data_IF_544940210939
#
_entry.id   IF_544940210939
#
_cell.length_a   1.000
_cell.length_b   1.000
_cell.length_c   1.000
_cell.angle_alpha   90.00
_cell.angle_beta   90.00
_cell.angle_gamma   90.00
#
_symmetry.space_group_name_H-M   'P 1'
#
loop_
_entity.id
_entity.type
_entity.pdbx_description
1 polymer ?
#
# COMPACT_ATOMS: atom_id res chain seq x y z
N UNK A 1 -14.08 -10.92 -8.90
CA UNK A 1 -14.03 -10.43 -9.96
C UNK A 1 -13.40 -9.18 -10.36
N UNK A 2 -12.52 -9.51 -11.05
CA UNK A 2 -10.90 -8.65 -11.43
C UNK A 2 -11.36 -6.73 -11.89
N UNK A 3 -10.72 -5.67 -11.76
CA UNK A 3 -10.60 -4.35 -12.34
C UNK A 3 -11.16 -4.73 -13.74
N UNK A 4 -10.54 -5.35 -14.32
CA UNK A 4 -10.55 -5.83 -16.18
C UNK A 4 -11.82 -6.39 -16.32
N UNK A 5 -12.68 -7.23 -15.46
CA UNK A 5 -14.27 -7.51 -15.56
C UNK A 5 -15.51 -6.28 -15.47
N UNK A 6 -14.91 -5.32 -15.07
CA UNK A 6 -15.75 -4.22 -15.27
C UNK A 6 -16.36 -3.49 -16.55
N UNK A 7 -17.57 -3.97 -16.37
CA UNK A 7 -18.20 -3.07 -17.74
C UNK A 7 -18.12 -1.73 -18.13
N UNK A 8 -17.99 -1.01 -17.14
CA UNK A 8 -17.34 0.59 -17.21
C UNK A 8 -15.91 0.63 -18.25
N UNK A 9 -14.77 -0.34 -17.81
CA UNK A 9 -13.42 -0.80 -18.62
C UNK A 9 -13.74 -1.36 -19.58
N UNK A 10 -14.51 -2.24 -19.93
CA UNK A 10 -14.53 -2.91 -21.34
C UNK A 10 -15.32 -1.91 -22.32
N UNK A 11 -15.96 -0.73 -22.27
CA UNK A 11 -16.03 0.61 -22.57
C UNK A 11 -15.09 1.75 -22.84
N UNK A 12 -14.52 1.60 -22.48
CA UNK A 12 -13.48 2.67 -22.10
C UNK A 12 -12.15 2.25 -22.72
N UNK A 13 -11.59 3.17 -23.63
CA UNK A 13 -10.48 2.89 -24.58
C UNK A 13 -9.59 3.23 -23.43
N UNK A 14 -8.95 2.40 -22.75
CA UNK A 14 -7.22 2.46 -22.06
C UNK A 14 -6.10 2.21 -22.28
N UNK A 15 -5.23 2.50 -21.59
CA UNK A 15 -3.37 2.13 -22.17
C UNK A 15 -3.10 1.69 -21.52
N UNK A 16 -2.33 0.78 -21.24
CA UNK A 16 -1.54 -0.12 -20.34
C UNK A 16 0.06 0.58 -20.36
N UNK A 17 0.33 0.98 -19.75
CA UNK A 17 1.95 1.38 -19.07
C UNK A 17 2.68 0.43 -17.99
N UNK A 18 3.43 -0.55 -18.60
CA UNK A 18 4.43 -1.17 -17.43
C UNK A 18 5.67 -0.46 -17.55
N UNK A 19 5.65 -0.91 -16.10
CA UNK A 19 7.27 -0.06 -15.30
C UNK A 19 7.71 -1.26 -15.35
N UNK A 20 9.67 -0.66 -16.76
CA UNK A 20 10.49 -1.54 -16.83
C UNK A 20 11.21 -2.01 -15.67
N UNK A 21 11.50 -0.81 -14.84
CA UNK A 21 12.66 -0.57 -13.60
C UNK A 21 12.26 -1.06 -12.12
N UNK A 22 12.92 -1.91 -11.87
CA UNK A 22 12.58 -2.81 -10.73
C UNK A 22 13.74 -1.94 -9.19
N UNK A 23 12.99 -0.67 -8.86
CA UNK A 23 14.08 -0.08 -7.76
C UNK A 23 14.14 -0.75 -6.44
N UNK A 24 13.15 -1.26 -5.86
CA UNK A 24 13.66 -2.17 -4.44
C UNK A 24 14.36 -3.07 -4.89
N UNK A 25 14.77 -4.11 -5.82
CA UNK A 25 16.44 -4.58 -5.57
C UNK A 25 17.26 -4.09 -6.78
N UNK A 26 18.51 -4.10 -6.19
CA UNK A 26 19.36 -4.41 -7.01
C UNK A 26 20.43 -5.36 -7.60
N UNK A 27 20.05 -6.50 -7.11
CA UNK A 27 20.83 -7.72 -7.40
C UNK A 27 20.08 -8.21 -8.59
N UNK A 28 20.82 -8.51 -9.82
CA UNK A 28 20.03 -9.06 -11.03
C UNK A 28 19.54 -10.25 -10.91
N UNK A 29 20.27 -10.94 -10.33
CA UNK A 29 20.13 -12.55 -9.91
C UNK A 29 19.09 -12.97 -9.10
N UNK A 30 18.26 -12.14 -7.97
CA UNK A 30 17.73 -12.08 -7.12
C UNK A 30 16.46 -11.36 -7.91
N UNK A 31 16.43 -10.26 -8.77
CA UNK A 31 14.82 -10.27 -9.95
C UNK A 31 14.79 -10.95 -10.36
N UNK A 32 16.01 -11.42 -11.43
CA UNK A 32 15.40 -12.98 -12.42
C UNK A 32 14.80 -13.74 -11.55
N UNK A 33 15.30 -14.61 -10.25
CA UNK A 33 14.04 -15.26 -9.30
C UNK A 33 13.00 -14.80 -9.28
N UNK A 34 12.77 -13.69 -8.98
CA UNK A 34 11.49 -12.83 -8.78
C UNK A 34 10.75 -13.16 -9.83
N UNK A 35 11.17 -12.79 -10.70
CA UNK A 35 10.62 -12.79 -11.88
C UNK A 35 9.76 -13.67 -12.49
N UNK A 36 10.79 -14.97 -12.89
CA UNK A 36 10.43 -16.53 -12.50
C UNK A 36 9.27 -16.98 -11.87
N UNK A 37 9.39 -16.72 -10.48
CA UNK A 37 8.18 -17.05 -9.71
C UNK A 37 6.86 -16.29 -10.51
N UNK A 38 7.02 -14.69 -10.74
CA UNK A 38 5.65 -13.64 -11.07
C UNK A 38 5.14 -14.54 -12.56
N UNK A 39 6.02 -14.85 -13.42
CA UNK A 39 5.61 -15.39 -14.42
C UNK A 39 5.03 -16.75 -14.51
N UNK A 40 5.61 -17.49 -13.69
CA UNK A 40 5.08 -19.15 -13.16
C UNK A 40 6.24 -19.79 -14.32
N UNK A 41 7.38 -19.34 -14.36
CA UNK A 41 8.25 -19.99 -15.04
C UNK A 41 9.38 -20.72 -14.17
N UNK A 42 9.29 -21.12 -13.28
CA UNK A 42 9.82 -21.28 -11.65
C UNK A 42 9.97 -22.67 -11.90
N UNK A 43 11.52 -22.80 -12.47
CA UNK A 43 11.84 -24.24 -12.96
C UNK A 43 12.96 -24.68 -11.41
N UNK A 44 12.97 -26.15 -11.24
CA UNK A 44 13.66 -26.68 -10.59
C UNK A 44 15.10 -26.35 -9.68
N UNK A 45 15.72 -24.96 -10.51
CA UNK A 45 16.76 -25.05 -10.59
C UNK A 45 16.46 -23.37 -9.73
N UNK A 46 15.23 -22.78 -10.41
CA UNK A 46 15.03 -21.97 -9.05
C UNK A 46 14.46 -21.69 -8.27
N UNK A 47 13.56 -22.98 -7.99
CA UNK A 47 13.28 -23.34 -6.37
C UNK A 47 14.61 -23.99 -5.48
N UNK A 48 15.67 -24.71 -6.25
CA UNK A 48 16.92 -24.78 -5.42
C UNK A 48 17.29 -23.79 -4.94
N UNK A 49 17.94 -22.64 -5.87
CA UNK A 49 18.34 -21.35 -5.61
C UNK A 49 17.60 -20.53 -4.54
N UNK A 50 16.39 -20.41 -4.17
CA UNK A 50 15.44 -19.83 -3.24
C UNK A 50 15.85 -20.92 -2.12
N UNK A 51 15.67 -22.13 -2.16
CA UNK A 51 15.32 -23.11 -1.19
C UNK A 51 16.71 -23.07 -0.58
N UNK A 52 17.61 -22.68 -0.72
CA UNK A 52 18.59 -22.65 -0.25
C UNK A 52 18.74 -21.26 0.95
N UNK A 53 18.02 -20.55 0.97
CA UNK A 53 17.74 -19.28 2.46
C UNK A 53 17.23 -19.87 3.15
N UNK A 54 16.50 -21.47 3.10
CA UNK A 54 15.62 -22.18 3.95
C UNK A 54 16.73 -22.75 5.39
N UNK A 55 16.58 -21.96 6.61
CA UNK A 55 17.56 -22.17 7.84
C UNK A 55 16.39 -22.68 8.50
N UNK A 56 16.48 -23.98 9.38
CA UNK A 56 16.00 -24.93 9.81
C UNK A 56 15.83 -23.74 11.45
N UNK A 57 14.51 -23.83 12.43
CA UNK A 57 14.74 -23.44 13.63
C UNK A 57 15.28 -22.23 13.77
N UNK A 58 15.48 -21.12 12.85
CA UNK A 58 16.10 -20.01 12.37
C UNK A 58 15.72 -19.35 13.89
N UNK A 59 16.83 -18.59 14.51
CA UNK A 59 16.23 -17.66 15.37
C UNK A 59 16.85 -16.15 15.32
N UNK A 60 16.29 -15.70 15.01
CA UNK A 60 17.45 -13.77 14.29
C UNK A 60 17.58 -13.07 15.20
N UNK A 61 19.04 -12.61 15.27
CA UNK A 61 19.07 -11.44 16.18
C UNK A 61 17.88 -10.26 16.46
N UNK A 62 17.78 -9.98 17.69
CA UNK A 62 17.19 -8.94 17.92
C UNK A 62 17.57 -8.18 17.63
N UNK A 63 19.20 -7.14 16.97
CA UNK A 63 18.90 -5.73 16.58
C UNK A 63 18.87 -6.11 15.36
N UNK A 64 18.97 -6.96 14.46
CA UNK A 64 18.84 -6.62 12.96
C UNK A 64 17.18 -6.49 12.35
N UNK A 65 16.12 -6.97 13.25
CA UNK A 65 14.94 -6.45 12.36
C UNK A 65 13.81 -7.10 11.64
N UNK A 66 14.56 -8.81 12.26
CA UNK A 66 13.72 -10.00 11.29
C UNK A 66 12.78 -9.81 11.54
N UNK A 67 11.41 -9.29 9.96
CA UNK A 67 10.05 -9.39 10.01
C UNK A 67 9.29 -10.93 9.72
N UNK A 68 8.75 -11.55 10.34
CA UNK A 68 8.23 -12.93 10.10
C UNK A 68 7.04 -12.22 8.76
N UNK A 69 7.27 -12.68 7.90
CA UNK A 69 6.06 -12.65 6.52
C UNK A 69 4.95 -14.12 6.73
N UNK A 70 3.59 -13.81 7.10
CA UNK A 70 2.83 -15.07 7.38
C UNK A 70 1.61 -14.61 6.09
N UNK A 71 0.85 -15.69 5.99
CA UNK A 71 -0.34 -16.10 5.31
C UNK A 71 -1.69 -15.32 5.87
N UNK A 72 -1.69 -15.90 7.12
CA UNK A 72 -3.16 -15.32 7.76
C UNK A 72 -2.78 -14.46 9.06
N UNK A 73 -3.72 -13.52 9.38
CA UNK A 73 -3.53 -12.59 10.40
C UNK A 73 -3.52 -13.39 11.91
N UNK A 74 -4.57 -14.20 12.15
CA UNK A 74 -4.07 -14.85 13.51
C UNK A 74 -3.21 -15.29 13.73
N UNK A 75 -2.51 -15.68 12.60
CA UNK A 75 -0.78 -16.33 13.23
C UNK A 75 -0.04 -14.97 13.25
N UNK A 76 -0.13 -14.10 12.68
CA UNK A 76 0.85 -12.64 12.77
C UNK A 76 0.35 -12.37 14.62
N UNK A 77 -0.78 -12.47 14.65
CA UNK A 77 -1.42 -11.76 15.82
C UNK A 77 -0.61 -12.69 16.90
N UNK A 78 -0.75 -13.69 16.78
CA UNK A 78 -0.34 -14.55 17.63
C UNK A 78 1.09 -14.90 17.96
N UNK A 79 2.17 -14.62 16.94
CA UNK A 79 3.42 -14.39 16.64
C UNK A 79 3.80 -13.21 17.38
N UNK A 80 3.44 -11.97 17.37
CA UNK A 80 3.40 -10.88 18.35
C UNK A 80 2.82 -10.80 19.85
N UNK A 81 1.64 -11.20 19.98
CA UNK A 81 1.08 -11.82 21.31
C UNK A 81 2.48 -12.55 22.04
N UNK A 82 2.36 -13.21 21.56
CA UNK A 82 3.43 -14.49 22.29
C UNK A 82 4.85 -13.64 22.90
N UNK A 83 5.71 -12.92 21.32
CA UNK A 83 6.85 -12.84 21.72
C UNK A 83 6.72 -11.09 22.74
N UNK A 84 5.41 -10.38 22.51
CA UNK A 84 5.34 -9.52 23.32
C UNK A 84 5.23 -9.65 24.97
N UNK A 85 4.36 -10.83 25.03
CA UNK A 85 4.23 -11.68 26.83
C UNK A 85 6.10 -12.35 27.16
N UNK A 86 6.54 -12.09 26.18
CA UNK A 86 8.29 -13.57 26.44
C UNK A 86 8.90 -12.26 26.72
N UNK A 87 8.46 -10.74 26.93
CA UNK A 87 9.20 -9.62 27.80
C UNK A 87 8.62 -9.93 29.11
N UNK A 88 9.56 -9.79 30.12
CA UNK A 88 9.77 -9.54 31.26
C UNK A 88 9.17 -8.20 31.70
N UNK A 89 9.76 -6.64 30.63
CA UNK A 89 9.56 -5.42 31.46
C UNK A 89 7.97 -5.10 31.19
N UNK A 90 7.70 -4.42 32.20
CA UNK A 90 6.30 -3.71 32.24
C UNK A 90 5.66 -3.23 30.99
N UNK A 91 4.12 -3.44 31.26
CA UNK A 91 3.17 -3.41 29.50
C UNK A 91 3.11 -1.89 30.00
N UNK A 92 2.87 -0.84 28.98
CA UNK A 92 2.42 0.35 29.03
C UNK A 92 1.36 0.76 27.77
N UNK A 93 0.31 0.88 28.42
CA UNK A 93 -1.06 1.64 27.18
C UNK A 93 -0.95 2.82 26.66
N UNK A 94 -1.38 2.70 25.74
CA UNK A 94 -1.40 4.11 25.23
C UNK A 94 -2.95 4.00 24.50
N UNK A 95 -3.93 4.64 24.96
CA UNK A 95 -5.14 5.06 24.71
C UNK A 95 -5.46 6.00 23.15
N UNK A 96 -5.64 5.65 22.32
CA UNK A 96 -6.05 6.23 21.03
C UNK A 96 -7.21 7.88 21.46
N UNK A 97 -6.73 8.65 20.80
CA UNK A 97 -8.00 9.54 21.02
C UNK A 97 -8.92 10.07 19.66
N UNK A 98 -10.01 9.43 19.98
CA UNK A 98 -10.67 9.73 18.67
C UNK A 98 -11.51 10.83 18.58
N UNK A 99 -11.83 11.37 17.59
CA UNK A 99 -12.91 12.74 17.84
C UNK A 99 -13.66 12.89 16.56
N UNK A 100 -14.94 12.47 16.72
CA UNK A 100 -16.42 12.33 15.88
C UNK A 100 -16.38 10.73 15.54
N UNK A 101 -16.11 11.47 13.91
CA UNK A 101 -16.93 9.65 13.24
C UNK A 101 -15.49 9.25 12.33
N UNK A 102 -14.80 8.31 12.95
CA UNK A 102 -13.79 7.65 12.53
C UNK A 102 -14.36 6.23 12.78
N UNK A 103 -14.46 5.10 11.84
CA UNK A 103 -15.37 3.62 11.91
C UNK A 103 -14.00 3.08 12.84
N UNK A 104 -14.14 1.94 13.44
CA UNK A 104 -13.35 1.27 14.05
C UNK A 104 -12.44 0.32 13.05
N UNK A 105 -13.05 0.15 11.92
CA UNK A 105 -12.88 -0.78 10.84
C UNK A 105 -12.13 0.13 10.34
N UNK A 106 -11.54 1.10 10.05
CA UNK A 106 -10.88 1.91 9.45
C UNK A 106 -9.38 2.35 10.64
N UNK A 107 -9.43 1.85 11.32
CA UNK A 107 -8.08 2.15 12.75
C UNK A 107 -7.33 1.90 12.26
N UNK A 108 -6.11 2.57 12.05
CA UNK A 108 -5.11 2.27 11.28
C UNK A 108 -3.82 1.62 12.19
N UNK A 109 -3.67 1.47 13.55
CA UNK A 109 -3.53 0.86 14.31
C UNK A 109 -4.32 0.61 15.81
N UNK A 110 -4.09 -0.53 16.74
CA UNK A 110 -5.02 -1.19 18.33
C UNK A 110 -5.54 0.43 18.17
N UNK A 111 -6.67 0.73 18.91
CA UNK A 111 -7.07 1.39 19.90
C UNK A 111 -6.58 1.78 21.00
N UNK A 112 -6.06 0.60 22.02
CA UNK A 112 -5.17 0.17 23.04
C UNK A 112 -3.90 0.08 22.64
N UNK A 113 -2.61 0.78 21.99
CA UNK A 113 -1.28 0.38 21.74
C UNK A 113 -1.25 -0.48 22.91
N UNK A 114 -0.52 -0.98 23.33
CA UNK A 114 0.45 -2.23 24.70
C UNK A 114 1.56 -2.86 23.85
N UNK A 115 2.76 -1.70 24.42
CA UNK A 115 4.27 -2.07 24.39
C UNK A 115 4.83 -1.96 25.81
N UNK A 116 5.93 -2.41 25.65
CA UNK A 116 6.96 -3.24 26.66
C UNK A 116 8.51 -2.71 26.20
N UNK A 117 9.05 -2.21 27.26
CA UNK A 117 10.64 -1.82 26.66
C UNK A 117 11.54 -3.16 26.23
N UNK A 118 11.80 -3.28 24.70
CA UNK A 118 12.52 -4.29 24.31
C UNK A 118 11.23 -4.92 23.22
N UNK A 119 10.47 -4.49 23.00
CA UNK A 119 9.35 -4.35 22.12
C UNK A 119 9.63 -4.59 20.41
N UNK A 120 9.85 -5.33 19.59
CA UNK A 120 10.05 -5.06 17.81
C UNK A 120 9.28 -3.98 17.79
N UNK A 121 8.48 -3.19 17.02
CA UNK A 121 7.76 -2.17 16.42
C UNK A 121 7.89 -1.81 14.81
N UNK A 122 7.26 -1.56 14.17
CA UNK A 122 7.34 -1.45 13.15
C UNK A 122 6.57 0.17 13.27
N UNK A 123 6.89 1.25 12.08
CA UNK A 123 6.29 2.83 12.17
C UNK A 123 4.89 2.14 10.77
N UNK A 124 3.88 2.76 10.74
CA UNK A 124 3.05 2.68 10.30
C UNK A 124 2.59 3.99 9.61
N UNK A 125 3.44 4.81 9.09
CA UNK A 125 3.57 6.34 8.75
C UNK A 125 4.70 6.37 8.42
N UNK A 126 4.56 7.71 7.74
CA UNK A 126 5.66 8.75 7.32
C UNK A 126 5.58 9.13 8.85
N UNK A 127 7.38 9.65 8.63
CA UNK A 127 7.12 11.37 9.66
C UNK A 127 6.86 12.18 8.76
N UNK A 128 5.76 12.60 10.11
CA UNK A 128 5.33 14.70 9.39
C UNK A 128 6.11 15.54 9.40
N UNK A 129 7.45 15.33 10.01
CA UNK A 129 8.40 16.08 10.17
C UNK A 129 9.22 16.49 9.24
N UNK A 130 10.22 17.48 9.07
CA UNK A 130 10.82 18.27 8.01
C UNK A 130 12.31 16.98 8.21
N UNK A 131 12.37 16.63 9.42
CA UNK A 131 13.84 15.92 9.88
C UNK A 131 13.29 14.23 8.87
N UNK A 132 12.26 13.87 8.59
CA UNK A 132 12.02 12.51 7.87
C UNK A 132 11.99 11.54 8.32
N UNK A 133 12.57 11.55 10.15
CA UNK A 133 13.31 10.56 10.70
C UNK A 133 13.25 8.52 10.72
N UNK A 134 11.54 8.76 9.65
CA UNK A 134 11.20 7.48 9.71
C UNK A 134 10.28 7.13 9.13
N UNK A 135 9.69 6.05 8.39
CA UNK A 135 8.99 5.96 6.84
C UNK A 135 8.16 4.51 7.46
N UNK A 136 6.96 4.86 6.84
CA UNK A 136 6.04 3.50 6.88
C UNK A 136 6.70 1.69 6.44
N UNK A 137 6.70 1.24 7.68
CA UNK A 137 7.31 -0.27 7.56
C UNK A 137 9.05 -0.43 8.01
N UNK A 138 9.27 0.88 8.55
CA UNK A 138 10.71 0.85 9.44
C UNK A 138 10.45 0.24 10.47
N UNK A 139 11.54 -0.83 10.72
CA UNK A 139 11.35 -1.93 11.87
C UNK A 139 12.37 -1.23 12.88
N UNK A 140 12.04 -1.22 14.32
CA UNK A 140 12.86 -0.59 15.27
C UNK A 140 13.20 -1.14 17.08
N UNK A 141 13.42 -1.27 17.60
CA UNK A 141 13.21 -1.47 19.41
C UNK A 141 12.64 -0.81 19.68
N UNK A 142 11.40 -0.60 21.12
CA UNK A 142 11.58 -0.07 22.18
C UNK A 142 12.44 0.22 23.16
N UNK A 143 13.36 1.28 23.21
CA UNK A 143 14.91 1.33 23.79
C UNK A 143 14.55 2.20 25.49
N UNK A 144 13.64 3.00 25.03
CA UNK A 144 12.88 3.75 26.49
C UNK A 144 11.53 3.78 26.33
N UNK A 145 10.55 3.72 26.91
CA UNK A 145 9.29 3.83 27.65
C UNK A 145 9.18 4.08 28.98
N UNK A 146 7.88 5.16 29.25
CA UNK A 146 6.94 5.59 30.03
C UNK A 146 5.54 5.60 29.58
N UNK A 147 4.81 6.26 30.59
CA UNK A 147 3.32 6.60 30.07
C UNK A 147 3.36 7.48 29.24
N UNK A 148 4.44 8.73 28.76
CA UNK A 148 3.80 9.59 28.14
C UNK A 148 5.15 9.26 27.05
N UNK A 149 6.38 8.93 27.14
CA UNK A 149 7.27 9.18 26.70
C UNK A 149 7.41 7.52 25.93
N UNK A 150 7.69 7.57 24.00
CA UNK A 150 8.16 6.22 23.25
C UNK A 150 9.56 6.52 22.81
N UNK A 151 10.44 5.95 22.90
CA UNK A 151 11.71 5.83 21.66
C UNK A 151 11.77 4.54 21.56
N UNK A 152 12.34 4.38 20.48
CA UNK A 152 12.60 3.49 19.44
C UNK A 152 13.70 3.80 18.79
N UNK A 153 14.99 2.63 18.53
CA UNK A 153 15.82 2.88 17.72
C UNK A 153 15.71 1.88 16.64
N UNK A 154 15.78 2.21 15.02
CA UNK A 154 15.61 1.45 13.97
C UNK A 154 16.55 0.65 13.91
N UNK A 155 15.88 -0.52 12.99
CA UNK A 155 17.40 -1.77 13.03
C UNK A 155 18.21 -1.59 12.18
N UNK A 156 19.52 -1.62 12.53
CA UNK A 156 20.68 -1.35 11.92
C UNK A 156 21.24 -0.08 12.20
N UNK A 157 20.63 0.80 13.14
CA UNK A 157 20.92 2.34 13.37
C UNK A 157 21.36 2.75 14.88
N UNK A 158 22.10 3.09 15.06
CA UNK A 158 22.15 3.65 16.42
C UNK A 158 21.61 4.97 17.03
N UNK A 159 20.97 5.65 16.01
CA UNK A 159 20.60 6.56 16.43
C UNK A 159 19.17 6.42 17.02
N UNK A 160 18.56 7.40 18.32
CA UNK A 160 17.16 7.04 18.67
C UNK A 160 16.00 7.70 18.03
N UNK A 161 15.16 7.74 18.08
CA UNK A 161 13.75 8.82 17.33
C UNK A 161 12.99 8.37 18.78
N UNK A 162 12.70 9.81 19.39
CA UNK A 162 11.82 9.73 19.86
C UNK A 162 10.28 9.82 19.63
N UNK A 163 9.42 9.10 19.65
CA UNK A 163 7.98 9.01 19.07
C UNK A 163 7.00 9.99 19.04
N UNK A 164 6.28 10.50 18.61
CA UNK A 164 5.32 11.44 18.91
C UNK A 164 3.59 11.07 18.23
N UNK A 165 2.33 11.09 19.00
CA UNK A 165 1.13 10.71 18.13
C UNK A 165 1.47 11.66 17.18
N UNK A 166 0.32 10.56 16.41
CA UNK A 166 -0.12 11.41 14.66
C UNK A 166 -1.44 10.97 14.79
N UNK A 167 -1.96 11.99 13.88
CA UNK A 167 -2.75 12.38 14.00
C UNK A 167 -3.79 11.65 11.98
N UNK A 168 -4.40 10.75 12.19
CA UNK A 168 -5.12 10.16 10.56
C UNK A 168 -6.61 10.76 10.61
N UNK A 169 -7.09 11.30 9.61
CA UNK A 169 -8.18 12.02 9.20
C UNK A 169 -9.25 10.95 8.55
N UNK A 170 -10.39 11.32 8.69
CA UNK A 170 -11.40 10.54 8.19
C UNK A 170 -11.62 11.38 6.98
N UNK A 171 -11.98 11.63 5.99
CA UNK A 171 -12.31 12.67 4.52
C UNK A 171 -13.59 12.10 4.34
N UNK A 172 -14.20 12.54 4.25
CA UNK A 172 -16.04 12.83 3.04
C UNK A 172 -15.22 13.55 1.88
N UNK A 173 -15.74 13.19 0.94
CA UNK A 173 -15.96 13.75 -0.15
C UNK A 173 -17.07 13.61 -1.17
N UNK A 174 -17.54 15.52 -1.01
CA UNK A 174 -19.06 15.50 -1.49
C UNK A 174 -18.57 16.04 -2.66
N UNK A 175 -19.24 16.22 -4.02
CA UNK A 175 -20.07 16.38 -4.85
C UNK A 175 -20.63 17.78 -4.88
N UNK A 176 -20.15 19.02 -5.60
CA UNK A 176 -20.75 20.11 -5.40
C UNK A 176 -21.59 20.29 -6.81
N UNK A 177 -22.56 19.93 -6.58
CA UNK A 177 -23.95 19.75 -8.30
C UNK A 177 -24.01 20.89 -9.00
N UNK A 178 -23.52 22.06 -8.73
CA UNK A 178 -23.44 23.19 -9.11
C UNK A 178 -21.99 23.84 -9.69
N UNK A 179 -20.99 23.48 -9.24
CA UNK A 179 -19.52 23.69 -9.93
C UNK A 179 -19.05 23.05 -10.29
N UNK A 180 -19.58 21.50 -9.82
CA UNK A 180 -18.83 20.38 -9.92
C UNK A 180 -17.30 20.29 -9.83
N UNK A 181 -17.60 21.02 -8.61
CA UNK A 181 -15.96 20.77 -7.16
C UNK A 181 -15.90 19.66 -6.71
N UNK A 182 -15.54 19.04 -5.99
CA UNK A 182 -15.10 17.94 -5.13
C UNK A 182 -14.73 18.51 -3.72
N UNK A 183 -15.78 18.94 -3.08
CA UNK A 183 -15.11 19.43 -1.44
C UNK A 183 -14.94 18.37 -0.73
N UNK A 184 -13.56 18.54 0.49
CA UNK A 184 -13.09 17.07 1.15
C UNK A 184 -13.68 17.91 2.57
N UNK A 185 -14.28 17.25 3.21
CA UNK A 185 -14.46 17.62 4.73
C UNK A 185 -13.90 16.88 5.63
N UNK A 186 -13.02 17.02 6.93
CA UNK A 186 -12.56 15.83 7.76
C UNK A 186 -13.85 15.51 8.57
N UNK A 187 -14.53 14.69 8.66
CA UNK A 187 -15.47 14.35 9.36
C UNK A 187 -15.61 13.46 10.77
N UNK A 188 -13.90 13.04 11.00
CA UNK A 188 -13.31 12.63 12.20
C UNK A 188 -11.38 12.30 12.28
N UNK A 189 -11.49 12.10 13.77
CA UNK A 189 -9.81 12.15 13.62
C UNK A 189 -9.22 10.62 14.95
N UNK A 190 -8.32 10.06 14.35
CA UNK A 190 -7.50 9.10 14.95
C UNK A 190 -6.28 9.69 15.16
N UNK A 191 -5.90 9.75 16.50
CA UNK A 191 -4.21 10.09 17.01
C UNK A 191 -3.99 8.96 18.23
N UNK A 192 -2.45 8.55 17.53
CA UNK A 192 -1.90 7.60 18.05
C UNK A 192 -0.91 7.72 18.09
N UNK A 193 0.28 6.74 18.62
CA UNK A 193 1.47 6.51 18.24
C UNK A 193 1.41 6.08 16.93
N UNK A 194 2.35 6.29 15.95
CA UNK A 194 2.53 5.47 14.49
C UNK A 194 3.15 4.25 14.81
N UNK A 195 2.74 3.51 16.11
CA UNK A 195 3.54 2.32 15.63
C UNK A 195 2.61 1.15 16.00
N UNK A 196 3.05 -0.06 15.81
CA UNK A 196 2.63 -1.45 15.97
C UNK A 196 3.53 -2.62 16.39
N UNK A 197 3.19 -3.33 16.96
CA UNK A 197 4.22 -4.73 17.88
C UNK A 197 4.42 -5.70 16.19
N UNK A 198 5.35 -5.83 15.78
CA UNK A 198 5.72 -6.41 14.40
C UNK A 198 6.90 -7.47 14.47
N UNK A 199 6.44 -8.30 15.04
CA UNK A 199 7.47 -9.98 14.80
C UNK A 199 7.45 -10.35 14.03
N UNK A 200 5.92 -10.01 13.49
CA UNK A 200 4.92 -10.95 12.02
C UNK A 200 4.54 -10.06 11.54
N UNK A 201 3.95 -9.86 10.14
CA UNK A 201 2.99 -9.55 9.77
C UNK A 201 2.64 -9.90 8.60
N UNK A 202 1.13 -9.98 8.28
CA UNK A 202 0.74 -10.89 7.06
C UNK A 202 0.95 -10.40 5.56
N UNK A 203 1.29 -11.15 4.82
CA UNK A 203 2.04 -10.67 3.14
C UNK A 203 1.11 -9.72 3.04
N UNK A 204 -0.54 -9.49 2.78
CA UNK A 204 -1.18 -9.06 2.39
C UNK A 204 -0.87 -7.23 3.04
N UNK A 205 -0.97 -7.40 4.45
CA UNK A 205 -0.24 -5.74 4.88
C UNK A 205 0.96 -5.49 4.80
N UNK A 206 1.61 -6.10 4.21
CA UNK A 206 3.24 -5.99 3.87
C UNK A 206 3.58 -5.00 2.30
N UNK A 207 1.79 -5.57 1.83
CA UNK A 207 2.27 -4.58 0.43
C UNK A 207 2.36 -3.35 0.20
N UNK A 208 3.67 -2.83 -0.45
CA UNK A 208 3.99 -1.30 -0.37
C UNK A 208 5.10 -1.32 0.42
N UNK A 209 5.70 -2.06 1.31
CA UNK A 209 6.68 -2.14 2.23
C UNK A 209 7.81 -2.65 1.25
N UNK A 210 8.88 -2.54 2.42
CA UNK A 210 10.43 -3.07 1.82
C UNK A 210 11.33 -3.37 3.35
N UNK A 211 11.75 -4.66 3.09
CA UNK A 211 12.33 -5.23 4.51
C UNK A 211 13.87 -5.55 3.99
N UNK A 212 15.03 -5.28 5.21
CA UNK A 212 16.27 -5.49 4.94
C UNK A 212 16.18 -6.94 5.36
N UNK A 213 15.43 -7.38 6.00
CA UNK A 213 15.68 -8.86 6.56
C UNK A 213 14.17 -9.36 6.90
N UNK A 214 13.76 -10.57 6.64
CA UNK A 214 12.65 -11.12 6.09
C UNK A 214 12.22 -12.47 6.41
N UNK A 215 11.65 -13.04 7.71
CA UNK A 215 11.85 -14.69 7.83
C UNK A 215 10.47 -15.08 7.01
N UNK A 216 10.13 -15.73 5.29
CA UNK A 216 9.19 -15.96 4.79
C UNK A 216 8.60 -17.29 5.05
N UNK A 217 7.33 -17.18 5.39
CA UNK A 217 6.69 -18.32 5.83
C UNK A 217 5.61 -18.21 4.62
N UNK A 218 5.69 -18.76 3.39
CA UNK A 218 4.77 -19.15 2.40
C UNK A 218 3.65 -20.61 2.17
N UNK A 219 4.13 -21.44 3.47
CA UNK A 219 3.82 -22.85 3.50
C UNK A 219 2.38 -22.87 3.42
N UNK A 220 1.44 -22.20 3.62
CA UNK A 220 0.06 -22.30 3.36
C UNK A 220 -0.59 -21.20 2.78
N UNK A 221 0.14 -20.59 1.32
CA UNK A 221 -0.05 -20.00 0.15
C UNK A 221 -1.51 -20.45 -0.30
N UNK A 222 -2.46 -19.72 -0.18
CA UNK A 222 -3.79 -20.35 -0.99
C UNK A 222 -4.14 -18.69 -2.07
N UNK A 223 -3.68 -17.87 -1.62
CA UNK A 223 -3.96 -16.81 -2.70
C UNK A 223 -2.40 -16.96 -4.34
N UNK A 224 -3.32 -16.67 -5.59
CA UNK A 224 -2.32 -16.07 -6.78
C UNK A 224 -1.42 -14.97 -6.33
N UNK A 225 -0.29 -15.19 -6.67
CA UNK A 225 0.67 -14.44 -6.47
C UNK A 225 1.19 -14.10 -4.53
N UNK A 226 0.88 -14.81 -4.42
CA UNK A 226 0.92 -14.43 -2.95
C UNK A 226 2.40 -14.94 -1.88
N UNK A 227 3.06 -15.74 -2.67
CA UNK A 227 4.39 -16.17 -2.55
C UNK A 227 4.98 -14.75 -3.18
N UNK A 228 4.83 -14.59 -4.73
CA UNK A 228 5.94 -13.76 -5.16
C UNK A 228 5.77 -12.75 -4.50
N UNK A 229 4.54 -12.35 -4.19
CA UNK A 229 4.33 -11.04 -3.29
C UNK A 229 5.42 -11.02 -1.50
N UNK A 230 5.56 -11.55 -1.01
CA UNK A 230 6.54 -12.17 -0.36
C UNK A 230 7.72 -12.18 -0.40
N UNK A 231 7.85 -13.04 -1.23
CA UNK A 231 9.59 -12.95 -1.88
C UNK A 231 9.98 -11.63 -2.13
N UNK A 232 9.36 -10.62 -2.83
CA UNK A 232 9.53 -9.65 -3.50
C UNK A 232 9.76 -8.36 -2.45
N UNK A 233 9.29 -8.51 -1.32
CA UNK A 233 9.46 -7.41 -0.03
C UNK A 233 10.85 -7.46 0.48
N UNK A 234 11.10 -8.47 0.30
CA UNK A 234 12.68 -8.20 0.65
C UNK A 234 13.68 -7.46 -0.17
N UNK A 235 14.30 -7.04 -0.05
CA UNK A 235 15.55 -5.89 -0.78
C UNK A 235 17.07 -6.74 -1.20
N UNK A 236 16.97 -7.72 -0.44
CA UNK A 236 18.16 -8.49 -1.29
C UNK A 236 17.72 -10.01 -0.79
N UNK A 237 18.15 -11.15 -1.95
CA UNK A 237 18.24 -12.55 -1.48
C UNK A 237 18.85 -13.01 -0.51
N UNK A 238 20.13 -12.34 0.70
CA UNK A 238 21.11 -12.50 1.56
C UNK A 238 20.35 -12.20 2.98
N UNK A 239 18.93 -10.97 2.98
CA UNK A 239 18.22 -10.89 3.94
C UNK A 239 17.24 -11.59 4.40
N UNK A 240 16.79 -12.35 3.00
CA UNK A 240 15.63 -13.26 3.23
C UNK A 240 16.20 -14.45 3.66
N UNK A 241 14.98 -15.05 4.76
CA UNK A 241 15.60 -16.63 5.32
C UNK A 241 14.13 -17.37 4.85
N UNK A 242 13.78 -18.32 4.70
CA UNK A 242 12.88 -18.99 4.58
C UNK A 242 12.64 -19.68 5.68
N UNK A 243 11.20 -19.86 6.31
CA UNK A 243 10.91 -20.27 7.36
C UNK A 243 10.63 -22.04 6.91
N UNK A 244 10.07 -22.27 6.21
CA UNK A 244 10.34 -23.88 5.28
C UNK A 244 10.85 -23.54 3.49
N UNK A 245 10.97 -24.62 3.04
CA UNK A 245 11.12 -24.79 1.74
C UNK A 245 10.02 -24.41 0.81
N UNK A 246 9.94 -23.61 -0.45
CA UNK A 246 9.05 -23.42 -1.13
C UNK A 246 8.85 -24.30 -1.32
N UNK A 247 7.43 -25.53 -1.98
CA UNK A 247 7.11 -26.03 -2.17
C UNK A 247 6.78 -25.69 -4.06
N UNK A 248 6.79 -26.25 -5.32
CA UNK A 248 6.25 -26.12 -6.63
C UNK A 248 4.73 -25.50 -6.41
N UNK A 249 3.74 -26.16 -5.26
CA UNK A 249 2.67 -26.26 -5.70
C UNK A 249 2.23 -24.07 -4.75
N UNK A 250 3.30 -23.91 -4.49
CA UNK A 250 2.85 -22.68 -3.47
C UNK A 250 3.45 -21.66 -4.67
N UNK A 251 3.90 -21.73 -6.05
CA UNK A 251 3.97 -20.63 -7.48
C UNK A 251 2.45 -21.00 -8.17
N UNK A 252 1.65 -19.83 -7.34
CA UNK A 252 0.08 -20.33 -7.91
C UNK A 252 -0.40 -18.82 -8.57
N UNK A 253 -0.60 -18.95 -9.81
CA UNK A 253 -1.05 -18.14 -10.75
C UNK A 253 -2.26 -17.97 -11.34
N UNK A 254 -3.17 -16.61 -11.58
CA UNK A 254 -4.50 -16.77 -12.16
C UNK A 254 -4.11 -16.71 -13.91
N UNK A 255 -4.50 -17.73 -14.47
CA UNK A 255 -4.74 -18.14 -16.31
C UNK A 255 -5.39 -16.90 -16.50
N UNK A 256 -6.77 -16.11 -16.27
CA UNK A 256 -7.15 -15.15 -16.54
C UNK A 256 -6.37 -13.86 -16.30
N UNK A 257 -5.66 -13.66 -15.27
CA UNK A 257 -4.85 -12.48 -15.23
C UNK A 257 -3.28 -12.43 -16.59
N UNK A 258 -3.18 -14.06 -16.46
CA UNK A 258 -2.36 -14.42 -17.59
C UNK A 258 -2.74 -13.75 -19.35
N UNK A 259 -3.94 -14.66 -19.31
CA UNK A 259 -4.51 -14.22 -20.79
C UNK A 259 -4.74 -13.12 -20.62
N UNK A 260 -5.03 -11.99 -19.90
CA UNK A 260 -5.07 -10.54 -19.94
C UNK A 260 -4.44 -9.73 -20.13
N UNK A 261 -3.29 -10.00 -19.34
CA UNK A 261 -1.33 -9.62 -19.69
C UNK A 261 -0.93 -9.91 -21.07
N UNK A 262 -1.22 -11.14 -21.93
CA UNK A 262 -1.16 -11.59 -22.72
C UNK A 262 -1.45 -10.98 -24.05
N UNK A 263 -3.04 -10.88 -24.21
CA UNK A 263 -3.47 -9.77 -25.22
C UNK A 263 -2.96 -8.83 -25.43
N UNK A 264 -2.69 -8.47 -27.15
CA UNK A 264 -2.05 -7.50 -27.25
C UNK A 264 -2.79 -6.12 -27.27
N UNK A 265 -3.93 -6.20 -26.87
CA UNK A 265 -4.66 -5.12 -26.98
C UNK A 265 -4.11 -3.87 -25.45
N UNK A 266 -3.45 -5.06 -24.34
CA UNK A 266 -2.79 -4.49 -22.86
C UNK A 266 -2.08 -4.32 -23.14
N UNK A 267 -1.14 -4.48 -23.81
CA UNK A 267 0.53 -4.32 -24.03
C UNK A 267 0.52 -2.22 -24.08
N UNK A 268 1.75 -2.45 -23.37
CA UNK A 268 2.34 -0.84 -23.78
C UNK A 268 2.83 -0.37 -25.40
N UNK A 269 2.14 0.81 -25.26
CA UNK A 269 2.31 1.33 -27.11
C UNK A 269 3.50 1.48 -27.23
N UNK A 270 4.00 1.18 -28.63
CA UNK A 270 5.35 1.52 -28.92
C UNK A 270 5.67 2.80 -29.24
N UNK A 271 7.16 3.68 -29.86
CA UNK A 271 6.94 4.83 -30.01
C UNK A 271 6.12 5.15 -31.13
N UNK A 272 5.62 4.69 -32.33
CA UNK A 272 4.91 5.15 -33.02
C UNK A 272 3.21 5.94 -32.77
N UNK A 273 3.19 4.82 -31.75
CA UNK A 273 1.24 4.83 -31.05
C UNK A 273 1.28 5.91 -30.39
N UNK A 274 2.69 6.11 -29.35
CA UNK A 274 2.93 7.11 -28.51
C UNK A 274 2.65 8.86 -29.39
N UNK A 275 3.16 8.61 -30.36
CA UNK A 275 3.61 9.96 -31.28
C UNK A 275 1.88 10.17 -31.73
N UNK A 276 1.07 9.15 -31.99
CA UNK A 276 0.05 9.37 -32.94
C UNK A 276 -0.44 9.50 -31.58
N UNK A 277 -0.58 9.30 -30.58
CA UNK A 277 -1.47 9.53 -29.53
C UNK A 277 -1.16 11.10 -28.97
N UNK A 278 0.13 11.53 -28.99
CA UNK A 278 0.88 12.67 -28.80
C UNK A 278 -0.40 14.09 -29.98
N UNK A 279 -0.17 13.49 -30.66
CA UNK A 279 -0.61 14.48 -32.38
C UNK A 279 -1.89 14.59 -31.64
N UNK A 280 -2.86 13.26 -31.79
CA UNK A 280 -4.29 13.26 -30.98
C UNK A 280 -4.58 14.19 -29.98
N UNK A 281 -3.94 14.24 -28.95
CA UNK A 281 -4.29 14.93 -27.74
C UNK A 281 -3.81 16.33 -27.92
N UNK A 282 -2.81 17.05 -28.70
CA UNK A 282 -3.04 18.02 -29.22
C UNK A 282 -3.87 18.67 -30.21
N UNK A 283 -4.37 18.33 -31.26
CA UNK A 283 -5.45 18.72 -31.76
C UNK A 283 -6.87 18.10 -31.16
N UNK A 284 -7.05 17.66 -30.41
CA UNK A 284 -7.87 17.59 -29.51
C UNK A 284 -7.97 18.82 -28.42
N UNK A 285 -6.84 19.00 -27.89
CA UNK A 285 -6.99 20.79 -27.11
C UNK A 285 -6.94 21.11 -27.93
N UNK A 286 -6.46 21.25 -28.98
CA UNK A 286 -7.13 22.97 -29.27
C UNK A 286 -8.62 22.68 -29.79
N UNK A 287 -9.44 21.88 -30.20
CA UNK A 287 -10.43 21.83 -30.72
C UNK A 287 -11.13 22.61 -29.32
N UNK A 288 -10.63 22.01 -28.40
CA UNK A 288 -11.36 22.23 -27.02
C UNK A 288 -11.02 23.93 -26.29
N UNK A 289 -9.83 24.07 -27.22
CA UNK A 289 -9.68 25.63 -27.11
C UNK A 289 -11.08 26.84 -27.67
N UNK A 290 -11.02 26.10 -28.97
CA UNK A 290 -12.41 26.76 -29.77
C UNK A 290 -13.40 26.57 -29.35
N UNK A 291 -13.90 25.17 -28.40
CA UNK A 291 -15.32 24.61 -28.14
C UNK A 291 -15.58 26.22 -27.06
N UNK A 292 -17.48 26.65 -27.78
CA UNK A 292 -17.62 27.27 -27.22
C UNK A 292 -19.63 26.85 -26.62
N UNK A 293 -19.11 25.70 -25.92
CA UNK A 293 -20.00 24.84 -25.16
C UNK A 293 -20.39 25.15 -24.04
N UNK A 294 -19.33 25.89 -23.00
CA UNK A 294 -19.96 26.80 -22.27
C UNK A 294 -20.13 28.11 -22.17
N UNK A 295 -19.84 28.86 -23.38
CA UNK A 295 -20.36 29.81 -23.34
C UNK A 295 -22.16 29.89 -24.03
N UNK A 296 -22.35 28.80 -24.73
CA UNK A 296 -23.72 28.51 -25.21
C UNK A 296 -24.59 28.04 -24.21
N UNK A 297 -23.99 27.36 -23.38
CA UNK A 297 -25.16 27.16 -22.08
C UNK A 297 -25.64 27.96 -21.08
N UNK A 298 -24.38 28.84 -20.60
CA UNK A 298 -24.17 30.04 -20.39
C UNK A 298 -25.58 31.06 -21.26
N UNK A 299 -25.42 31.00 -22.15
CA UNK A 299 -26.63 32.15 -22.96
C UNK A 299 -27.90 31.44 -23.27
N UNK A 300 -27.74 30.01 -22.96
CA UNK A 300 -29.13 29.20 -23.04
C UNK A 300 -29.85 29.74 -21.45
N UNK A 301 -28.62 29.74 -20.54
CA UNK A 301 -29.55 29.46 -19.09
C UNK A 301 -29.69 31.24 -18.96
N UNK A 302 -28.97 32.12 -19.46
CA UNK A 302 -29.38 33.83 -19.66
C UNK A 302 -31.12 34.16 -20.06
N UNK A 303 -31.17 33.27 -21.24
CA UNK A 303 -32.75 33.34 -22.42
C UNK A 303 -33.50 32.30 -21.28
N UNK A 304 -33.09 31.50 -20.94
CA UNK A 304 -34.10 31.42 -19.76
C UNK A 304 -34.66 32.07 -18.56
N UNK A 305 -33.91 32.29 -18.19
CA UNK A 305 -33.51 33.59 -16.77
C UNK A 305 -34.16 35.03 -17.57
N UNK A 306 -34.55 35.15 -18.60
CA UNK A 306 -34.51 36.54 -19.60
C UNK A 306 -35.94 35.67 -19.40
N UNK A 307 -36.87 35.31 -19.94
CA UNK A 307 -37.34 34.19 -20.15
C UNK A 307 -38.97 34.02 -19.19
N UNK A 308 -38.13 33.54 -18.26
CA UNK A 308 -38.98 33.90 -16.58
C UNK A 308 -39.35 34.92 -16.06
N UNK A 309 -38.65 35.74 -16.03
CA UNK A 309 -38.58 37.18 -15.23
C UNK A 309 -39.38 38.01 -16.07
N UNK A 310 -39.15 38.36 -17.23
CA UNK A 310 -39.42 39.21 -18.19
C UNK A 310 -41.02 39.17 -19.00
N UNK A 311 -40.82 38.09 -18.98
CA UNK A 311 -42.51 37.49 -19.82
C UNK A 311 -43.39 37.63 -18.61
N UNK A 312 -43.33 36.90 -17.70
CA UNK A 312 -44.27 36.91 -16.37
C UNK A 312 -44.26 38.33 -16.06
N UNK A 313 -43.71 39.47 -16.33
CA UNK A 313 -44.10 40.53 -15.91
C UNK A 313 -45.37 41.53 -17.23
N UNK A 314 -44.68 40.72 -18.46
CA UNK A 314 -46.05 41.35 -19.50
C UNK A 314 -47.04 41.16 -19.14
N UNK A 315 -47.67 39.54 -18.80
CA UNK A 315 -49.36 38.67 -18.71
C UNK A 315 -50.09 40.00 -17.34
N UNK A 316 -49.21 40.83 -16.62
CA UNK A 316 -50.05 41.48 -15.54
C UNK A 316 -50.53 42.86 -16.16
N UNK A 317 -50.81 42.88 -17.27
CA UNK A 317 -51.63 44.68 -17.31
C UNK A 317 -52.51 43.80 -17.87
#
# INVERSE_FOLDING_TARGET
PYFFSSKALQQTDFVTVELQHVYRQSDPLFVGLLNKVRTNTADAETLQTLNQRFIAGFNPPKQEGYIRLVTHNAQADAINQKELEALSTPAYNYDATIWKDFPELSFPTDKTLTLKLGAQVMFIKNDSSVEKRYYNGMIGEVVDIDDEHIQVRPAGQSNVIEVTPEEWQNMKYELDEKTKEIHETVVGTFTQYPLKTAWAITVHKSQGLTFEHAIIDVQHSFAHGQTYVALSRCKSLEGMVLAAPIPQYAIINDKTVETFQEDPRHKSPDEQKLDQMQRHYLLRTIEDLFSFAQIRFNYGDLIRLMREHFYSSANKH
#
